data_IF_429984915735
#
_entry.id   IF_429984915735
#
_cell.length_a   1.000
_cell.length_b   1.000
_cell.length_c   1.000
_cell.angle_alpha   90.00
_cell.angle_beta   90.00
_cell.angle_gamma   90.00
#
_symmetry.space_group_name_H-M   'P 1'
#
loop_
_entity.id
_entity.type
_entity.pdbx_description
1 polymer ?
#
# COMPACT_ATOMS: atom_id res chain seq x y z
N UNK A 1 -1.68 -17.61 -4.88
CA UNK A 1 -2.01 -17.92 -7.16
C UNK A 1 -2.16 -19.24 -7.12
N UNK A 2 -3.01 -19.40 -7.47
CA UNK A 2 -3.62 -21.04 -7.74
C UNK A 2 -3.37 -21.59 -9.24
N UNK A 3 -3.46 -22.63 -10.06
CA UNK A 3 -3.46 -23.33 -10.97
C UNK A 3 -4.21 -24.31 -11.10
N UNK A 4 -5.64 -24.48 -11.13
CA UNK A 4 -6.13 -25.64 -11.83
C UNK A 4 -6.52 -25.42 -12.79
N UNK A 5 -6.03 -26.87 -13.79
CA UNK A 5 -5.72 -27.10 -15.06
C UNK A 5 -5.53 -25.84 -15.93
N UNK A 6 -6.08 -25.41 -16.52
CA UNK A 6 -5.94 -23.69 -17.40
C UNK A 6 -6.48 -22.89 -17.11
N UNK A 7 -7.28 -22.77 -15.77
CA UNK A 7 -7.44 -21.67 -14.74
C UNK A 7 -6.85 -21.14 -13.59
N UNK A 8 -6.75 -20.47 -13.35
CA UNK A 8 -5.13 -19.43 -12.51
C UNK A 8 -6.55 -18.42 -11.61
N UNK A 9 -6.50 -18.96 -10.40
CA UNK A 9 -7.37 -18.22 -8.95
C UNK A 9 -5.89 -17.20 -8.42
N UNK A 10 -6.25 -15.85 -8.74
CA UNK A 10 -5.60 -15.05 -7.88
C UNK A 10 -6.39 -14.62 -6.62
N UNK A 11 -5.61 -14.93 -5.44
CA UNK A 11 -6.16 -14.64 -4.39
C UNK A 11 -5.87 -13.29 -3.97
N UNK A 12 -5.92 -12.01 -3.81
CA UNK A 12 -5.51 -11.20 -3.19
C UNK A 12 -6.23 -10.13 -2.15
N UNK A 13 -5.36 -8.96 -2.22
CA UNK A 13 -5.51 -7.85 -0.92
C UNK A 13 -5.27 -6.61 -1.40
N UNK A 14 -6.40 -5.65 -1.12
CA UNK A 14 -6.00 -4.22 -1.25
C UNK A 14 -5.96 -3.52 0.10
N UNK A 15 -5.11 -2.94 0.21
CA UNK A 15 -4.59 -1.95 1.55
C UNK A 15 -4.25 -0.66 0.93
N UNK A 16 -4.73 0.11 1.14
CA UNK A 16 -3.91 1.86 0.99
C UNK A 16 -2.03 1.49 0.34
N UNK A 17 -2.01 2.23 -0.78
CA UNK A 17 -0.98 2.41 -1.39
C UNK A 17 -0.31 0.95 -1.93
N UNK A 18 -1.26 -0.68 -1.76
CA UNK A 18 -0.85 -1.71 -2.36
C UNK A 18 -1.88 -2.82 -2.68
N UNK A 19 -1.25 -3.07 -3.75
CA UNK A 19 -2.39 -4.41 -4.24
C UNK A 19 -1.75 -5.63 -4.21
N UNK A 20 -1.98 -6.78 -3.39
CA UNK A 20 -1.46 -8.14 -3.56
C UNK A 20 -1.97 -8.90 -3.70
N UNK A 21 -1.30 -10.00 -4.61
CA UNK A 21 0.01 -9.66 -4.82
C UNK A 21 0.26 -8.41 -6.31
N UNK A 22 1.71 -7.76 -6.28
CA UNK A 22 2.09 -6.34 -7.31
C UNK A 22 2.85 -7.29 -8.60
N UNK A 23 2.74 -8.45 -8.78
CA UNK A 23 3.24 -9.23 -9.74
C UNK A 23 2.59 -10.38 -9.62
N UNK A 24 1.37 -10.74 -10.69
CA UNK A 24 0.43 -11.96 -10.91
C UNK A 24 1.26 -12.52 -12.76
N UNK A 25 1.76 -14.04 -12.28
CA UNK A 25 2.67 -14.34 -13.66
C UNK A 25 1.02 -15.53 -13.72
N UNK A 26 0.80 -15.48 -15.51
CA UNK A 26 0.43 -16.22 -15.94
C UNK A 26 0.95 -16.50 -17.18
N UNK A 27 0.05 -17.97 -18.04
CA UNK A 27 0.42 -17.96 -19.42
C UNK A 27 -0.47 -17.50 -20.45
N UNK A 28 0.01 -18.05 -21.88
CA UNK A 28 -1.02 -17.54 -22.23
C UNK A 28 -1.67 -18.58 -22.21
N UNK A 29 -3.07 -17.96 -22.84
CA UNK A 29 -4.53 -18.90 -22.93
C UNK A 29 -4.75 -19.26 -21.75
N UNK A 30 -4.15 -19.21 -20.95
CA UNK A 30 -5.10 -19.07 -19.05
C UNK A 30 -6.20 -18.55 -19.03
N UNK A 31 -7.15 -19.14 -18.19
CA UNK A 31 -8.19 -18.41 -17.75
C UNK A 31 -8.06 -17.61 -16.71
N UNK A 32 -7.84 -16.47 -16.18
CA UNK A 32 -7.85 -15.82 -15.18
C UNK A 32 -8.74 -15.36 -14.02
N UNK A 33 -8.91 -16.05 -13.01
CA UNK A 33 -10.40 -15.67 -11.93
C UNK A 33 -9.14 -14.78 -11.08
N UNK A 34 -9.64 -13.21 -10.91
CA UNK A 34 -8.99 -12.50 -9.76
C UNK A 34 -10.34 -12.18 -8.62
N UNK A 35 -9.83 -12.47 -7.37
CA UNK A 35 -10.26 -12.18 -6.03
C UNK A 35 -9.90 -11.61 -5.07
N UNK A 36 -10.12 -10.36 -5.05
CA UNK A 36 -9.12 -9.24 -4.31
C UNK A 36 -10.57 -8.39 -3.32
N UNK A 37 -10.00 -8.42 -2.58
CA UNK A 37 -10.47 -8.28 -1.14
C UNK A 37 -9.81 -7.09 -0.25
N UNK A 38 -10.95 -5.82 -0.27
CA UNK A 38 -10.55 -4.63 0.59
C UNK A 38 -10.30 -5.08 1.83
N UNK A 39 -9.33 -5.10 2.48
CA UNK A 39 -8.77 -5.10 4.17
C UNK A 39 -8.71 -3.79 4.82
N UNK A 40 -9.20 -2.59 4.48
CA UNK A 40 -9.52 -1.19 4.84
C UNK A 40 -10.63 -1.40 6.04
N UNK A 41 -10.14 -0.91 7.14
CA UNK A 41 -11.55 -0.93 8.10
C UNK A 41 -12.35 0.83 8.30
N UNK A 42 -11.81 1.94 7.45
CA UNK A 42 -12.21 2.57 7.93
C UNK A 42 -13.04 3.32 6.41
N UNK A 43 -14.22 4.24 7.13
CA UNK A 43 -15.52 4.21 6.15
C UNK A 43 -14.93 5.24 4.71
N UNK A 44 -15.67 5.11 3.75
CA UNK A 44 -14.74 5.44 2.52
C UNK A 44 -13.39 4.73 1.80
N UNK A 45 -12.82 4.35 2.45
CA UNK A 45 -11.67 3.92 2.34
C UNK A 45 -11.76 2.92 0.75
N UNK A 46 -12.28 3.83 -0.35
CA UNK A 46 -12.70 2.29 -1.49
C UNK A 46 -11.49 2.35 -1.99
N UNK A 47 -11.15 1.03 -2.61
CA UNK A 47 -10.17 0.82 -4.13
C UNK A 47 -10.67 0.62 -5.30
N UNK A 48 -10.21 1.10 -6.19
CA UNK A 48 -10.86 0.51 -7.46
C UNK A 48 -9.51 -1.04 -7.96
N UNK A 49 -10.22 -1.36 -8.99
CA UNK A 49 -8.95 -2.04 -9.69
C UNK A 49 -9.07 -2.00 -11.22
N UNK A 50 -8.37 -1.01 -12.08
CA UNK A 50 -8.56 -1.78 -13.24
C UNK A 50 -7.13 -2.65 -13.85
N UNK A 51 -7.28 -3.38 -14.71
CA UNK A 51 -6.11 -3.96 -15.74
C UNK A 51 -6.28 -3.56 -17.09
N UNK A 52 -5.23 -2.92 -17.66
CA UNK A 52 -5.14 -2.64 -19.10
C UNK A 52 -4.98 -3.32 -19.84
N UNK A 53 -5.93 -3.22 -21.22
CA UNK A 53 -5.72 -3.89 -21.98
C UNK A 53 -7.00 -5.65 -21.77
N UNK A 54 -7.62 -5.60 -20.29
CA UNK A 54 -8.55 -6.07 -20.41
C UNK A 54 -9.88 -5.51 -20.22
N UNK A 55 -10.90 -6.30 -20.25
CA UNK A 55 -12.11 -5.83 -19.92
C UNK A 55 -12.65 -5.49 -18.26
N UNK A 56 -12.01 -5.40 -17.41
CA UNK A 56 -11.58 -5.33 -15.91
C UNK A 56 -11.58 -4.11 -15.53
N UNK A 57 -12.74 -3.42 -14.72
CA UNK A 57 -12.64 -2.23 -13.63
C UNK A 57 -13.72 -2.78 -12.91
N UNK A 58 -13.09 -2.85 -11.01
CA UNK A 58 -13.70 -3.03 -10.11
C UNK A 58 -13.66 -1.79 -9.31
N UNK A 59 -14.81 -1.95 -8.70
CA UNK A 59 -15.01 -0.66 -7.25
C UNK A 59 -14.98 -1.72 -6.42
N UNK A 60 -14.04 -2.07 -4.79
CA UNK A 60 -14.01 -2.64 -3.72
C UNK A 60 -14.16 -1.73 -2.60
N UNK A 61 -15.33 -1.86 -2.12
CA UNK A 61 -15.88 -1.19 -0.73
C UNK A 61 -14.84 -1.73 0.19
N UNK A 62 -15.01 -1.49 1.55
CA UNK A 62 -14.16 -1.84 2.30
C UNK A 62 -14.71 -3.08 3.39
N UNK A 63 -14.24 -3.88 3.52
CA UNK A 63 -14.79 -5.35 4.03
C UNK A 63 -14.99 -6.23 2.76
N UNK A 64 -15.03 -5.72 1.67
CA UNK A 64 -15.95 -6.71 0.40
C UNK A 64 -14.78 -7.48 0.27
N UNK A 65 -15.22 -8.53 -0.79
CA UNK A 65 -14.90 -9.16 -1.82
C UNK A 65 -15.08 -9.22 -3.18
N UNK A 66 -14.48 -8.89 -4.23
CA UNK A 66 -14.87 -8.97 -5.56
C UNK A 66 -14.21 -9.29 -6.41
N UNK A 67 -14.60 -10.14 -7.60
CA UNK A 67 -14.04 -10.78 -8.67
C UNK A 67 -14.30 -10.58 -10.04
N UNK A 68 -13.18 -10.56 -10.46
CA UNK A 68 -13.15 -10.87 -12.38
C UNK A 68 -12.47 -12.47 -13.18
N UNK A 69 -13.03 -12.48 -14.21
CA UNK A 69 -12.78 -13.54 -14.73
C UNK A 69 -12.48 -13.01 -16.57
N UNK A 70 -11.34 -13.46 -17.22
CA UNK A 70 -10.86 -13.18 -18.39
C UNK A 70 -9.45 -14.36 -18.66
N UNK A 71 -9.77 -14.36 -19.81
CA UNK A 71 -8.67 -14.82 -20.90
C UNK A 71 -7.90 -14.06 -20.82
N UNK A 72 -6.71 -14.93 -20.83
CA UNK A 72 -5.37 -14.05 -20.99
C UNK A 72 -4.58 -14.42 -22.32
N UNK A 73 -5.52 -13.90 -23.65
CA UNK A 73 -4.94 -14.51 -24.90
C UNK A 73 -3.88 -13.61 -25.60
N UNK A 74 -2.75 -12.76 -24.89
CA UNK A 74 -2.22 -12.00 -25.78
C UNK A 74 -0.92 -12.37 -24.66
N UNK A 75 0.42 -12.69 -24.79
CA UNK A 75 1.43 -12.67 -24.28
C UNK A 75 1.71 -11.31 -24.17
N UNK A 76 2.62 -10.62 -22.79
CA UNK A 76 2.84 -9.20 -22.65
C UNK A 76 2.83 -9.36 -21.29
N UNK A 77 3.40 -7.79 -20.73
CA UNK A 77 3.09 -6.81 -19.82
C UNK A 77 1.80 -6.25 -19.73
N UNK A 78 0.62 -6.31 -18.80
CA UNK A 78 -0.54 -5.94 -18.61
C UNK A 78 -0.62 -5.14 -17.18
N UNK A 79 0.13 -3.93 -17.09
CA UNK A 79 -0.41 -2.45 -15.71
C UNK A 79 -1.71 -3.07 -14.86
N UNK A 80 -1.66 -3.14 -14.10
CA UNK A 80 -2.96 -2.98 -13.49
C UNK A 80 -3.08 -1.86 -12.07
N UNK A 81 -3.63 -1.11 -11.77
CA UNK A 81 -3.69 -0.27 -10.46
C UNK A 81 -5.33 0.57 -10.08
N UNK A 82 -5.05 1.22 -9.03
CA UNK A 82 -6.06 1.48 -8.09
C UNK A 82 -6.71 2.60 -8.68
N UNK A 83 -8.29 2.52 -9.50
CA UNK A 83 -8.80 3.59 -10.52
C UNK A 83 -8.93 4.66 -8.86
N UNK A 84 -9.47 4.80 -7.28
CA UNK A 84 -9.48 5.27 -6.67
C UNK A 84 -8.70 5.94 -6.05
N UNK A 85 -8.97 7.19 -5.24
CA UNK A 85 -7.86 7.72 -4.39
C UNK A 85 -8.01 7.13 -3.23
N UNK A 86 -7.53 6.30 -2.83
CA UNK A 86 -7.10 5.49 -1.85
C UNK A 86 -5.95 6.46 -0.48
N UNK A 87 -5.35 6.75 -1.07
CA UNK A 87 -4.03 7.41 -0.06
C UNK A 87 -3.04 8.64 -1.04
N UNK A 88 -2.41 9.10 -0.36
CA UNK A 88 -1.95 10.09 -0.63
C UNK A 88 -0.65 9.32 -2.04
N UNK A 89 -0.37 7.82 -1.96
CA UNK A 89 0.30 7.01 -2.92
C UNK A 89 -0.70 6.90 -3.99
N UNK A 90 -1.42 6.71 -3.95
CA UNK A 90 -2.81 5.75 -4.88
C UNK A 90 -2.28 6.07 -6.51
N UNK A 91 -0.73 6.73 -6.45
CA UNK A 91 -0.31 7.01 -7.90
C UNK A 91 0.46 5.51 -8.00
N UNK A 92 1.26 5.57 -6.78
CA UNK A 92 1.98 3.93 -6.58
C UNK A 92 1.34 2.86 -6.53
N UNK A 93 0.48 2.69 -6.58
CA UNK A 93 -0.89 1.72 -5.90
C UNK A 93 -0.83 0.59 -6.80
N UNK A 94 0.15 0.36 -8.03
CA UNK A 94 0.16 -0.88 -9.16
C UNK A 94 0.67 -2.07 -8.86
N UNK A 95 -0.02 -2.79 -10.30
CA UNK A 95 1.15 -3.96 -10.13
C UNK A 95 1.22 -4.45 -11.55
N UNK A 96 2.02 -5.76 -12.17
CA UNK A 96 1.79 -6.13 -13.25
C UNK A 96 1.29 -7.46 -13.57
N UNK A 97 -0.03 -7.78 -14.26
CA UNK A 97 -0.12 -8.94 -15.49
C UNK A 97 1.25 -9.42 -16.47
N UNK A 98 1.83 -10.69 -15.79
CA UNK A 98 3.38 -10.96 -17.44
C UNK A 98 2.30 -12.27 -17.84
N UNK A 99 1.88 -12.09 -19.00
CA UNK A 99 1.29 -13.10 -19.50
C UNK A 99 2.49 -14.09 -20.49
N UNK A 100 3.15 -14.73 -20.13
CA UNK A 100 4.39 -15.26 -20.47
C UNK A 100 3.76 -16.28 -21.76
N UNK A 101 4.58 -16.06 -22.74
CA UNK A 101 4.28 -17.02 -24.12
C UNK A 101 4.31 -18.22 -23.45
N UNK A 102 3.24 -19.33 -24.06
CA UNK A 102 3.42 -21.10 -24.53
C UNK A 102 4.57 -21.27 -24.63
N UNK A 103 5.30 -22.01 -23.45
CA UNK A 103 6.66 -22.82 -23.44
C UNK A 103 7.83 -21.94 -23.22
N UNK A 104 7.12 -20.40 -22.84
CA UNK A 104 8.48 -19.85 -22.21
C UNK A 104 9.60 -20.33 -21.31
N UNK A 105 11.06 -20.43 -21.31
CA UNK A 105 11.88 -20.54 -20.50
C UNK A 105 12.43 -19.37 -19.96
N UNK A 106 12.89 -19.06 -18.79
CA UNK A 106 12.97 -17.49 -18.11
C UNK A 106 14.00 -17.77 -18.20
N UNK A 107 15.25 -17.30 -19.39
CA UNK A 107 16.45 -17.26 -18.86
C UNK A 107 16.66 -16.53 -17.64
N UNK A 108 17.67 -17.27 -16.61
CA UNK A 108 17.95 -16.27 -15.70
C UNK A 108 19.50 -15.34 -15.99
N UNK A 109 18.19 -13.76 -16.23
CA UNK A 109 18.96 -12.47 -15.74
C UNK A 109 19.24 -12.57 -14.18
N UNK A 110 20.52 -12.06 -13.97
CA UNK A 110 20.81 -11.38 -12.93
C UNK A 110 20.17 -9.63 -12.95
N UNK A 111 19.39 -9.71 -12.21
CA UNK A 111 18.37 -8.46 -11.68
C UNK A 111 19.74 -6.94 -11.32
N UNK A 112 19.81 -6.03 -11.99
CA UNK A 112 20.44 -4.99 -11.92
C UNK A 112 19.69 -3.93 -10.92
N UNK A 113 20.31 -3.96 -10.22
CA UNK A 113 19.06 -2.46 -8.82
C UNK A 113 19.58 -1.69 -9.89
N UNK A 114 18.62 -0.79 -10.87
CA UNK A 114 18.24 0.65 -11.64
C UNK A 114 19.01 1.54 -10.59
N UNK A 115 19.05 2.20 -9.43
CA UNK A 115 18.85 3.33 -8.50
C UNK A 115 20.20 2.86 -7.30
N UNK A 116 21.02 3.22 -7.77
CA UNK A 116 21.95 3.45 -6.03
C UNK A 116 21.99 4.29 -5.02
N UNK A 117 21.91 4.02 -4.45
CA UNK A 117 21.41 5.26 -2.76
C UNK A 117 23.06 5.02 -2.31
N UNK A 118 23.68 6.33 -1.97
CA UNK A 118 24.23 6.76 -1.12
C UNK A 118 23.97 7.03 0.31
N UNK A 119 25.06 7.37 0.91
CA UNK A 119 25.25 7.52 2.47
C UNK A 119 24.44 9.05 2.71
N UNK A 120 24.24 10.25 1.73
CA UNK A 120 23.43 11.27 1.62
C UNK A 120 22.06 11.33 1.32
N UNK A 121 21.41 10.06 0.38
CA UNK A 121 20.12 9.78 -0.08
C UNK A 121 19.75 9.07 0.91
N UNK A 122 20.40 8.54 2.18
CA UNK A 122 19.67 7.72 3.30
C UNK A 122 19.62 9.10 4.22
N UNK A 123 20.48 9.86 4.41
CA UNK A 123 20.31 11.12 5.60
C UNK A 123 19.55 12.21 5.04
N UNK A 124 19.38 11.88 4.10
CA UNK A 124 17.59 12.95 3.63
C UNK A 124 16.63 12.49 3.60
N UNK A 125 16.52 10.78 3.08
CA UNK A 125 15.25 10.73 3.51
C UNK A 125 14.97 10.31 5.14
N UNK A 126 15.90 10.23 6.15
CA UNK A 126 16.13 10.11 7.65
C UNK A 126 15.45 11.50 8.19
N UNK A 127 15.75 12.42 7.43
CA UNK A 127 15.47 14.10 7.56
C UNK A 127 13.74 13.92 7.30
N UNK A 128 13.80 13.50 6.37
CA UNK A 128 11.86 13.34 5.63
C UNK A 128 11.24 13.00 6.57
N UNK A 129 12.05 11.44 7.49
CA UNK A 129 10.93 11.03 8.04
C UNK A 129 10.71 11.47 9.90
N UNK A 130 11.48 12.30 10.11
CA UNK A 130 11.65 13.01 11.45
C UNK A 130 10.87 14.09 11.51
N UNK A 131 10.68 14.94 10.06
CA UNK A 131 10.34 15.73 9.73
C UNK A 131 8.55 15.38 9.59
N UNK A 132 8.23 14.50 9.31
CA UNK A 132 6.94 12.92 9.02
C UNK A 132 6.39 13.12 10.53
N UNK A 133 7.39 12.88 11.24
CA UNK A 133 7.25 12.39 12.62
C UNK A 133 6.44 13.75 13.45
N UNK A 134 7.36 14.82 13.56
CA UNK A 134 6.44 16.32 13.92
C UNK A 134 5.19 16.28 13.68
N UNK A 135 5.01 16.26 12.11
CA UNK A 135 3.29 16.56 12.07
C UNK A 135 2.08 15.44 12.78
N UNK A 136 3.09 13.78 12.39
CA UNK A 136 2.10 13.07 13.70
C UNK A 136 2.07 13.42 14.72
N UNK A 137 3.22 13.71 15.77
CA UNK A 137 3.02 14.29 17.06
C UNK A 137 2.19 15.42 17.64
N UNK A 138 2.10 16.50 16.37
CA UNK A 138 1.27 17.46 16.50
C UNK A 138 -0.37 17.09 16.51
N UNK A 139 -0.97 16.46 15.56
CA UNK A 139 -1.78 15.51 15.58
C UNK A 139 -2.60 14.28 16.13
N UNK A 140 -1.95 13.68 17.00
CA UNK A 140 -1.93 13.14 17.99
C UNK A 140 -2.16 13.59 19.01
N UNK A 141 -1.19 14.79 19.34
CA UNK A 141 -1.73 15.52 20.12
C UNK A 141 -2.41 16.68 20.35
N UNK A 142 -3.01 16.70 19.32
CA UNK A 142 -4.74 17.48 19.17
C UNK A 142 -5.41 16.85 19.51
N UNK A 143 -5.98 15.40 18.57
CA UNK A 143 -6.39 13.91 18.96
C UNK A 143 -6.49 13.62 20.50
N UNK A 144 -5.79 13.59 21.33
CA UNK A 144 -5.16 13.00 22.32
C UNK A 144 -5.97 14.47 23.60
N UNK A 145 -6.37 15.57 22.77
CA UNK A 145 -6.34 16.48 23.71
C UNK A 145 -8.03 16.71 23.93
N UNK A 146 -8.90 16.11 22.78
CA UNK A 146 -9.99 16.11 22.99
C UNK A 146 -10.89 14.71 23.05
N UNK A 147 -11.82 14.93 23.27
CA UNK A 147 -13.06 13.87 23.76
C UNK A 147 -13.15 12.86 22.74
N UNK A 148 -11.94 12.49 21.68
CA UNK A 148 -12.06 11.49 19.92
C UNK A 148 -12.72 10.56 21.14
N UNK A 149 -12.78 9.73 21.59
CA UNK A 149 -12.91 8.24 22.31
C UNK A 149 -14.83 8.04 22.18
N UNK A 150 -15.63 9.20 22.10
CA UNK A 150 -17.10 9.79 21.99
C UNK A 150 -17.61 9.11 20.71
N UNK A 151 -16.45 9.48 19.60
CA UNK A 151 -16.60 9.65 18.14
C UNK A 151 -16.16 7.79 17.56
N UNK A 152 -17.23 7.16 17.36
CA UNK A 152 -16.46 5.50 16.96
C UNK A 152 -15.97 5.79 15.65
N UNK A 153 -15.95 6.68 14.70
CA UNK A 153 -15.57 6.94 13.10
C UNK A 153 -13.76 7.47 13.74
N UNK A 154 -13.61 8.46 14.53
CA UNK A 154 -12.16 8.86 15.04
C UNK A 154 -11.46 7.69 15.85
N UNK A 155 -12.16 6.87 16.57
CA UNK A 155 -11.55 5.79 17.25
C UNK A 155 -10.76 4.39 16.23
N UNK A 156 -12.08 4.23 14.56
CA UNK A 156 -11.01 3.07 13.89
C UNK A 156 -10.15 4.11 13.20
N UNK A 157 -10.06 5.73 12.63
CA UNK A 157 -9.62 6.26 12.61
C UNK A 157 -7.53 5.65 13.17
N UNK A 158 -8.24 5.87 14.54
CA UNK A 158 -7.03 6.25 15.36
C UNK A 158 -6.25 4.83 15.69
N UNK A 159 -7.03 3.63 15.37
CA UNK A 159 -6.59 2.59 15.61
C UNK A 159 -5.71 2.21 14.34
N UNK A 160 -6.33 2.50 13.57
CA UNK A 160 -5.23 2.09 11.91
C UNK A 160 -4.39 2.61 12.02
N UNK A 161 -4.10 3.95 12.44
CA UNK A 161 -3.37 5.20 12.27
C UNK A 161 -1.98 4.37 13.36
N UNK A 162 -2.09 3.62 14.92
CA UNK A 162 -1.87 2.99 16.05
C UNK A 162 -0.56 1.57 14.72
N UNK A 163 -1.91 0.81 14.59
CA UNK A 163 -1.39 -0.13 13.40
C UNK A 163 -0.27 0.61 13.01
N UNK A 164 -0.38 1.36 11.80
CA UNK A 164 0.42 1.67 10.66
C UNK A 164 1.70 2.05 11.58
N UNK A 165 1.90 3.17 12.53
CA UNK A 165 2.66 2.80 13.38
C UNK A 165 3.71 2.05 14.03
N UNK A 166 3.22 0.84 14.05
CA UNK A 166 3.66 -0.60 14.55
C UNK A 166 4.81 -0.77 13.53
N UNK A 167 4.15 -0.99 12.53
CA UNK A 167 4.96 -1.47 10.73
C UNK A 167 5.89 -0.28 10.70
N UNK A 168 5.98 0.82 10.86
CA UNK A 168 6.94 1.95 11.06
C UNK A 168 7.75 1.61 11.69
N UNK A 169 7.61 1.07 13.01
CA UNK A 169 8.74 0.76 13.86
C UNK A 169 9.46 -0.59 13.28
N UNK A 170 9.48 -1.16 12.74
CA UNK A 170 9.83 -2.58 11.96
C UNK A 170 10.37 -2.18 10.93
N UNK A 171 10.14 -1.27 9.75
CA UNK A 171 10.84 -0.58 9.14
C UNK A 171 12.21 0.67 9.42
N UNK A 172 11.79 0.91 10.01
CA UNK A 172 12.94 2.31 10.60
C UNK A 172 14.05 1.08 11.13
N UNK A 173 13.98 -0.01 12.17
CA UNK A 173 14.67 -1.08 12.63
C UNK A 173 15.87 -1.09 12.14
N UNK A 174 14.86 -2.06 10.91
CA UNK A 174 15.71 -2.76 9.56
C UNK A 174 16.76 -1.35 8.77
N UNK A 175 16.18 0.06 8.60
CA UNK A 175 16.95 0.80 7.84
C UNK A 175 18.38 1.14 8.64
N UNK A 176 18.13 0.93 10.15
CA UNK A 176 19.44 1.83 11.00
C UNK A 176 19.93 0.55 11.17
N UNK A 177 19.93 -1.25 11.16
CA UNK A 177 20.25 -2.06 10.95
C UNK A 177 21.41 -1.84 9.29
N UNK A 178 20.88 -1.84 8.83
CA UNK A 178 21.54 -1.65 7.53
C UNK A 178 22.80 -0.07 7.03
N UNK A 179 22.19 0.84 7.55
CA UNK A 179 22.91 2.05 7.62
C UNK A 179 24.28 1.37 8.69
N UNK A 180 24.27 0.99 9.32
CA UNK A 180 25.35 0.35 10.95
C UNK A 180 26.41 -0.52 9.99
N UNK A 181 25.63 -1.42 8.71
CA UNK A 181 26.44 -1.80 7.65
C UNK A 181 27.24 -1.59 6.62
N UNK A 182 27.13 -0.09 6.43
CA UNK A 182 27.18 0.69 5.47
C UNK A 182 26.44 0.55 4.07
N UNK A 183 25.73 -0.26 4.34
CA UNK A 183 24.46 -1.01 2.99
C UNK A 183 23.15 -0.02 3.08
N UNK A 184 23.88 1.36 2.13
CA UNK A 184 23.05 2.50 2.08
C UNK A 184 22.23 2.54 0.96
N UNK A 185 22.41 1.13 0.24
CA UNK A 185 21.20 1.03 -0.87
C UNK A 185 19.95 0.51 -0.08
N UNK A 186 20.16 -0.70 0.59
CA UNK A 186 18.91 -1.26 1.49
C UNK A 186 18.37 -0.27 2.62
N UNK A 187 19.22 0.34 3.34
CA UNK A 187 19.17 1.56 4.23
C UNK A 187 18.13 2.66 3.74
N UNK A 188 18.37 2.91 2.38
CA UNK A 188 17.42 4.10 2.01
C UNK A 188 16.20 3.46 1.78
N UNK A 189 16.27 2.21 0.91
CA UNK A 189 14.97 1.19 0.92
C UNK A 189 13.83 1.75 2.28
N UNK A 190 14.67 0.85 2.76
CA UNK A 190 13.91 1.02 4.74
C UNK A 190 13.57 2.16 5.23
N UNK A 191 14.16 2.84 4.90
CA UNK A 191 13.58 4.52 5.10
C UNK A 191 12.87 4.88 4.55
N UNK A 192 12.80 4.94 3.29
CA UNK A 192 11.36 5.05 2.17
C UNK A 192 10.54 4.38 2.86
N UNK A 193 10.47 2.80 3.04
CA UNK A 193 9.43 2.19 3.51
C UNK A 193 8.74 2.83 4.97
N UNK A 194 9.76 3.20 5.73
CA UNK A 194 9.08 3.50 6.88
C UNK A 194 8.68 5.04 6.87
N UNK A 195 9.05 6.02 5.66
CA UNK A 195 8.19 7.06 5.84
C UNK A 195 6.81 6.74 5.10
N UNK A 196 6.31 5.62 4.45
CA UNK A 196 5.32 5.80 3.35
C UNK A 196 4.25 5.46 5.01
N UNK A 197 4.65 4.81 5.79
CA UNK A 197 4.05 4.13 6.81
C UNK A 197 3.47 5.20 7.65
N UNK A 198 4.65 6.61 8.14
CA UNK A 198 4.66 7.58 8.24
C UNK A 198 3.44 8.66 7.30
N UNK A 199 3.29 8.58 6.45
CA UNK A 199 2.74 9.43 5.69
C UNK A 199 1.09 8.81 5.55
N UNK A 200 1.14 7.30 5.93
CA UNK A 200 -0.59 6.78 6.09
C UNK A 200 -0.82 7.13 7.68
N UNK A 201 -0.23 6.96 8.20
CA UNK A 201 -0.40 7.51 9.67
C UNK A 201 -1.17 9.37 9.76
N UNK A 202 -0.12 9.80 8.92
CA UNK A 202 -0.29 11.54 9.60
C UNK A 202 -1.85 11.48 8.81
N UNK A 203 -2.15 10.92 7.37
CA UNK A 203 -3.31 10.84 6.90
C UNK A 203 -4.44 10.81 7.66
N UNK A 204 -4.22 9.31 8.39
CA UNK A 204 -5.44 9.04 9.23
C UNK A 204 -5.80 9.77 10.10
N UNK A 205 -4.41 10.63 10.92
CA UNK A 205 -4.55 11.60 11.89
C UNK A 205 -5.11 12.52 11.78
N UNK A 206 -4.73 12.96 10.32
CA UNK A 206 -5.75 14.27 9.61
C UNK A 206 -6.82 14.56 9.64
N UNK A 207 -7.62 13.48 8.73
CA UNK A 207 -9.00 12.90 8.87
C UNK A 207 -9.44 12.95 10.02
N UNK A 208 -9.18 12.01 11.30
CA UNK A 208 -9.42 12.15 12.52
C UNK A 208 -9.77 13.67 13.03
N UNK A 209 -9.02 14.44 13.22
CA UNK A 209 -8.37 15.98 13.81
C UNK A 209 -9.84 16.73 12.71
N UNK A 210 -9.67 16.59 11.34
CA UNK A 210 -10.71 17.07 10.98
C UNK A 210 -12.63 16.73 10.91
N UNK A 211 -12.47 15.14 11.44
CA UNK A 211 -13.69 15.00 11.65
C UNK A 211 -14.08 15.61 13.64
N UNK A 212 -13.00 15.56 14.20
CA UNK A 212 -13.37 16.01 15.50
C UNK A 212 -13.79 17.76 15.73
N UNK A 213 -12.89 18.70 14.70
CA UNK A 213 -13.20 19.84 14.66
C UNK A 213 -14.37 20.30 13.87
N UNK A 214 -15.06 19.33 12.64
CA UNK A 214 -16.33 19.84 12.40
C UNK A 214 -17.55 18.79 13.33
N UNK A 215 -17.52 17.97 14.13
CA UNK A 215 -18.65 17.30 14.74
C UNK A 215 -18.72 17.74 16.35
N UNK A 216 -17.73 18.58 16.35
CA UNK A 216 -18.29 19.78 17.91
C UNK A 216 -17.44 18.35 18.82
N UNK A 217 -16.16 18.38 18.62
CA UNK A 217 -15.72 17.59 20.16
C UNK A 217 -15.04 18.75 21.06
N UNK A 218 -14.53 18.57 22.27
CA UNK A 218 -14.74 19.30 23.48
C UNK A 218 -13.18 18.91 23.96
N UNK A 219 -12.42 20.23 24.35
CA UNK A 219 -10.68 19.70 25.04
C UNK A 219 -11.33 19.03 26.20
N UNK A 220 -10.50 18.02 26.77
CA UNK A 220 -10.86 17.44 27.61
C UNK A 220 -9.83 17.87 28.70
N UNK A 221 -9.58 18.21 30.09
CA UNK A 221 -8.98 18.59 31.41
C UNK A 221 -7.65 17.37 31.17
#
# INVERSE_FOLDING_TARGET
IEKEGDTVHVYGTLIRSHITPEIIEVEEGDTVSLHFTNLERAEDETHGFALYGQNVNLSVEPGKTVSATFKAEKAGVYPYYCTEFCSALHLEMQGYLLVKPKGYQVAASGMQEGQAYTKADYEKQVKTNVDTQAVIDSVVAYITSHNYKDFSEVVALVEDATDQLGFASEAKKKAEEFAAKEDYQNATLWAGQHWQYQVKTADLGLRAKTFLEEHGATKIK
#
